data_IF_449568881792
#
_entry.id   IF_449568881792
#
_cell.length_a   1.000
_cell.length_b   1.000
_cell.length_c   1.000
_cell.angle_alpha   90.00
_cell.angle_beta   90.00
_cell.angle_gamma   90.00
#
_symmetry.space_group_name_H-M   'P 1'
#
loop_
_entity.id
_entity.type
_entity.pdbx_description
1 polymer ?
#
# COMPACT_ATOMS: atom_id res chain seq x y z
N UNK A 1 2.93 -14.12 -11.75
CA UNK A 1 3.97 -13.99 -10.84
C UNK A 1 3.59 -13.71 -9.30
N UNK A 2 4.65 -14.21 -8.71
CA UNK A 2 4.94 -14.65 -7.27
C UNK A 2 4.89 -13.33 -6.51
N UNK A 3 4.57 -12.83 -4.85
CA UNK A 3 4.98 -11.90 -4.79
C UNK A 3 6.00 -11.94 -4.30
N UNK A 4 7.12 -10.80 -4.86
CA UNK A 4 8.34 -10.04 -4.16
C UNK A 4 8.38 -9.52 -2.97
N UNK A 5 9.67 -9.60 -1.95
CA UNK A 5 10.15 -9.22 -0.96
C UNK A 5 10.82 -8.17 -1.10
N UNK A 6 11.46 -7.17 -1.05
CA UNK A 6 12.02 -5.88 -0.91
C UNK A 6 12.38 -5.32 0.73
N UNK A 7 13.81 -5.39 0.75
CA UNK A 7 14.52 -4.49 1.71
C UNK A 7 14.21 -3.18 1.85
N UNK A 8 13.83 -2.23 2.65
CA UNK A 8 14.06 -1.18 2.53
C UNK A 8 14.66 -0.53 3.94
N UNK A 9 15.38 0.71 3.62
CA UNK A 9 16.22 1.25 4.51
C UNK A 9 15.22 2.39 4.72
N UNK A 10 14.89 2.80 6.17
CA UNK A 10 14.95 4.57 6.55
C UNK A 10 15.60 5.14 7.33
N UNK A 11 16.02 6.50 7.08
CA UNK A 11 17.13 6.52 7.48
C UNK A 11 17.18 8.51 7.61
N UNK A 12 16.58 9.48 8.61
CA UNK A 12 16.64 10.79 8.14
C UNK A 12 15.29 11.10 7.97
N UNK A 13 14.08 10.33 8.09
CA UNK A 13 12.92 10.48 7.81
C UNK A 13 12.91 10.10 5.75
N UNK A 14 14.03 9.59 5.56
CA UNK A 14 14.09 9.27 4.09
C UNK A 14 14.16 7.82 3.63
N UNK A 15 13.22 7.28 2.73
CA UNK A 15 13.06 5.76 2.48
C UNK A 15 13.56 5.53 1.41
N UNK A 16 15.20 4.62 1.70
CA UNK A 16 15.89 4.51 0.49
C UNK A 16 15.26 2.70 -0.12
N UNK A 17 14.89 2.62 -1.44
CA UNK A 17 14.38 1.51 -1.83
C UNK A 17 15.18 0.73 -2.96
N UNK A 18 14.98 -0.33 -3.39
CA UNK A 18 16.01 -0.93 -4.67
C UNK A 18 15.21 -0.41 -5.87
N UNK A 19 15.96 -0.03 -6.83
CA UNK A 19 15.62 0.15 -8.32
C UNK A 19 14.69 -0.28 -9.18
N UNK A 20 14.57 -1.56 -8.34
CA UNK A 20 13.38 -2.81 -8.71
C UNK A 20 12.43 -2.72 -8.38
N UNK A 21 11.81 -2.08 -7.08
CA UNK A 21 11.07 -1.89 -6.58
C UNK A 21 10.47 -0.36 -6.94
N UNK A 22 11.60 0.53 -7.03
CA UNK A 22 10.82 1.39 -7.66
C UNK A 22 10.18 1.58 -8.88
N UNK A 23 11.02 0.62 -9.49
CA UNK A 23 10.25 0.40 -11.57
C UNK A 23 8.72 -0.48 -10.96
N UNK A 24 8.77 -1.22 -10.32
CA UNK A 24 7.93 -1.65 -10.00
C UNK A 24 6.36 -0.68 -9.55
N UNK A 25 6.64 -0.08 -8.58
CA UNK A 25 5.56 1.19 -8.59
C UNK A 25 6.16 2.67 -9.41
N UNK A 26 6.61 2.16 -10.93
CA UNK A 26 6.12 2.96 -11.87
C UNK A 26 7.09 4.21 -11.88
N UNK A 27 8.32 4.34 -10.86
CA UNK A 27 9.52 5.03 -11.06
C UNK A 27 10.38 5.01 -12.39
N UNK A 28 10.57 5.73 -12.74
CA UNK A 28 11.50 5.82 -13.75
C UNK A 28 12.32 7.26 -13.90
N UNK A 29 13.44 7.11 -14.14
CA UNK A 29 14.64 8.04 -14.38
C UNK A 29 13.73 9.71 -15.08
N UNK A 30 13.10 9.23 -16.08
CA UNK A 30 12.08 9.98 -17.08
C UNK A 30 10.85 10.63 -16.63
N UNK A 31 10.49 10.26 -15.03
CA UNK A 31 9.26 10.68 -14.53
C UNK A 31 9.76 11.86 -13.44
N UNK A 32 10.82 12.83 -13.91
CA UNK A 32 11.16 13.68 -13.33
C UNK A 32 10.34 14.72 -13.23
N UNK A 33 9.26 15.20 -14.51
CA UNK A 33 8.85 16.20 -14.24
C UNK A 33 7.07 15.97 -14.07
N UNK A 34 6.85 14.38 -13.44
CA UNK A 34 5.37 14.22 -12.75
C UNK A 34 5.69 13.52 -11.79
N UNK A 35 6.22 13.81 -10.66
CA UNK A 35 6.51 13.00 -9.80
C UNK A 35 5.14 11.79 -9.05
N UNK A 36 5.47 10.68 -9.03
CA UNK A 36 4.58 9.82 -8.61
C UNK A 36 3.74 9.75 -7.58
N UNK A 37 2.32 10.26 -7.65
CA UNK A 37 1.38 10.55 -6.86
C UNK A 37 1.27 8.62 -5.98
N UNK A 38 1.87 8.65 -4.69
CA UNK A 38 1.41 7.81 -3.72
C UNK A 38 0.38 7.91 -2.80
N UNK A 39 -0.46 6.78 -2.53
CA UNK A 39 -1.26 6.88 -1.47
C UNK A 39 -0.82 5.96 -0.29
N UNK A 40 -0.71 6.62 0.95
CA UNK A 40 -0.44 5.82 1.68
C UNK A 40 -1.44 5.37 2.50
N UNK A 41 -2.16 3.93 2.92
CA UNK A 41 -3.60 3.51 2.99
C UNK A 41 -2.81 2.32 4.18
N UNK A 42 -3.90 2.82 5.38
CA UNK A 42 -3.60 2.04 6.36
C UNK A 42 -4.13 2.05 8.15
N UNK A 43 -4.53 1.57 8.79
CA UNK A 43 -4.99 1.67 10.00
C UNK A 43 -3.81 0.98 11.21
N UNK A 44 -3.30 1.87 12.06
CA UNK A 44 -2.59 1.31 13.57
C UNK A 44 -3.52 -0.24 14.15
N UNK A 45 -2.83 -0.90 14.77
CA UNK A 45 -1.02 -0.82 14.25
C UNK A 45 -0.80 -1.94 13.43
N UNK A 46 -2.30 -2.57 12.94
CA UNK A 46 -2.20 -3.68 11.86
C UNK A 46 -1.22 -3.77 10.25
N UNK A 47 -1.57 -2.77 9.82
CA UNK A 47 -1.18 -2.55 8.19
C UNK A 47 -0.92 -1.05 8.05
N UNK A 48 -0.17 -0.88 7.12
CA UNK A 48 0.00 -0.18 6.01
C UNK A 48 0.70 -0.61 4.95
N UNK A 49 0.01 -0.02 3.74
CA UNK A 49 0.81 0.04 2.16
C UNK A 49 0.86 1.73 1.46
N UNK A 50 1.57 1.11 0.94
CA UNK A 50 2.06 2.37 -0.31
C UNK A 50 2.07 2.31 -1.41
N UNK A 51 0.73 2.75 -1.74
CA UNK A 51 0.05 2.58 -3.66
C UNK A 51 0.76 3.59 -4.44
N UNK A 52 0.77 3.24 -5.53
CA UNK A 52 0.61 4.47 -6.81
C UNK A 52 -0.82 4.93 -6.59
N UNK A 53 -1.57 6.12 -6.66
CA UNK A 53 -2.86 6.50 -6.84
C UNK A 53 -3.76 6.17 -7.65
N UNK A 54 -4.41 5.51 -8.04
CA UNK A 54 -5.43 5.58 -9.15
C UNK A 54 -5.37 4.26 -9.51
N UNK A 55 -4.03 3.01 -8.96
CA UNK A 55 -4.34 1.34 -9.60
C UNK A 55 -5.38 1.18 -8.81
N UNK A 56 -5.26 0.05 -9.61
CA UNK A 56 -6.59 -1.19 -8.65
C UNK A 56 -6.03 -1.83 -7.36
N UNK A 57 -4.65 -1.54 -7.25
CA UNK A 57 -4.28 -1.80 -6.12
C UNK A 57 -4.62 -0.88 -4.67
N UNK A 58 -4.20 0.53 -5.49
CA UNK A 58 -4.76 1.72 -4.28
C UNK A 58 -6.21 1.42 -3.91
N UNK A 59 -7.16 1.28 -5.47
CA UNK A 59 -8.62 0.80 -4.58
C UNK A 59 -8.48 -0.58 -3.61
N UNK A 60 -8.01 -1.22 -3.45
CA UNK A 60 -7.80 -2.70 -3.30
C UNK A 60 -7.51 -2.19 -1.45
N UNK A 61 -6.30 -1.80 -1.41
CA UNK A 61 -6.29 -0.89 -0.30
C UNK A 61 -7.11 -0.39 0.35
N UNK A 62 -7.49 0.74 -0.13
CA UNK A 62 -8.32 1.80 0.31
C UNK A 62 -9.55 1.28 0.97
N UNK A 63 -10.17 0.18 -0.01
CA UNK A 63 -11.44 -0.57 0.22
C UNK A 63 -11.38 -1.79 1.55
N UNK A 64 -10.40 -2.16 1.24
CA UNK A 64 -9.87 -2.90 2.83
C UNK A 64 -10.04 -2.02 3.81
N UNK A 65 -9.29 -0.90 4.20
CA UNK A 65 -9.67 -0.49 5.22
C UNK A 65 -11.08 0.10 5.75
N UNK A 66 -11.80 0.87 4.43
CA UNK A 66 -13.21 0.85 4.61
C UNK A 66 -14.14 -0.35 5.31
N UNK A 67 -13.54 -1.29 4.72
CA UNK A 67 -14.45 -2.65 5.10
C UNK A 67 -14.02 -3.28 6.49
N UNK A 68 -13.35 -2.70 6.79
CA UNK A 68 -12.69 -3.25 8.37
C UNK A 68 -12.94 -2.26 9.73
N UNK A 69 -13.55 -1.03 9.36
CA UNK A 69 -14.05 -0.14 9.89
C UNK A 69 -15.59 -0.14 9.97
N UNK A 70 -16.12 -1.13 8.61
CA UNK A 70 -17.48 -1.14 8.68
C UNK A 70 -18.22 -2.27 9.90
N UNK A 71 -19.14 -1.65 10.29
CA UNK A 71 -19.78 -2.49 11.71
C UNK A 71 -20.09 -4.23 11.54
N UNK A 72 -21.43 -3.75 10.30
CA UNK A 72 -21.59 -4.92 9.88
C UNK A 72 -20.92 -5.92 8.86
N UNK A 73 -19.58 -5.64 8.28
CA UNK A 73 -18.56 -6.46 7.87
C UNK A 73 -18.15 -7.16 9.29
N UNK A 74 -17.71 -6.57 10.40
CA UNK A 74 -16.88 -7.04 11.51
C UNK A 74 -17.87 -8.13 11.99
N UNK A 75 -19.36 -7.38 12.41
CA UNK A 75 -20.05 -8.39 12.57
C UNK A 75 -20.27 -9.83 12.02
N UNK A 76 -20.08 -9.40 10.74
CA UNK A 76 -20.29 -10.74 10.04
C UNK A 76 -19.27 -11.66 10.32
N UNK A 77 -18.05 -11.01 10.02
CA UNK A 77 -16.71 -11.67 10.11
C UNK A 77 -16.83 -12.45 11.90
N UNK A 78 -17.07 -11.55 12.67
CA UNK A 78 -17.42 -11.97 14.20
C UNK A 78 -17.76 -13.50 14.15
N UNK A 79 -19.17 -13.22 13.41
CA UNK A 79 -20.09 -14.82 13.34
C UNK A 79 -19.64 -15.56 12.75
N UNK A 80 -18.94 -15.39 11.67
CA UNK A 80 -17.98 -16.60 10.85
C UNK A 80 -17.12 -17.07 11.55
N UNK A 81 -16.22 -16.37 12.56
CA UNK A 81 -15.58 -16.88 13.45
C UNK A 81 -15.55 -18.00 14.39
N UNK A 82 -17.26 -17.98 14.81
CA UNK A 82 -17.58 -19.28 15.36
C UNK A 82 -17.82 -20.33 15.03
#
# INVERSE_FOLDING_TARGET
PGQKEFKVVLDGETLYIHQELAQALGWTEEALTKGVSLRLSGWSPHYFAITRKGTDTDLLAHGTIESSRNATVVATLEYLKK
#
